data_IF_597826119169
#
_entry.id   IF_597826119169
#
_cell.length_a   1.000
_cell.length_b   1.000
_cell.length_c   1.000
_cell.angle_alpha   90.00
_cell.angle_beta   90.00
_cell.angle_gamma   90.00
#
_symmetry.space_group_name_H-M   'P 1'
#
loop_
_entity.id
_entity.type
_entity.pdbx_description
1 polymer ?
#
# COMPACT_ATOMS: atom_id res chain seq x y z
N UNK A 1 3.43 12.85 -5.62
CA UNK A 1 3.75 11.80 -6.51
C UNK A 1 3.85 12.28 -8.22
N UNK A 2 2.76 13.12 -8.55
CA UNK A 2 3.19 13.46 -9.80
C UNK A 2 4.41 14.27 -10.21
N UNK A 3 4.32 15.36 -9.53
CA UNK A 3 5.80 16.15 -9.50
C UNK A 3 7.20 15.50 -9.39
N UNK A 4 7.84 14.45 -8.66
CA UNK A 4 8.20 13.82 -9.04
C UNK A 4 8.48 12.27 -10.14
N UNK A 5 7.22 11.77 -10.48
CA UNK A 5 7.29 10.73 -11.91
C UNK A 5 7.87 11.94 -12.97
N UNK A 6 7.27 13.23 -13.10
CA UNK A 6 7.43 13.97 -14.24
C UNK A 6 8.91 14.48 -14.57
N UNK A 7 9.29 14.94 -12.67
CA UNK A 7 11.06 15.19 -12.93
C UNK A 7 12.18 14.32 -13.44
N UNK A 8 11.47 12.97 -12.63
CA UNK A 8 12.63 12.16 -12.35
C UNK A 8 12.27 10.63 -13.10
N UNK A 9 10.98 10.88 -13.61
CA UNK A 9 10.74 9.59 -14.53
C UNK A 9 11.80 9.21 -15.73
N UNK A 10 12.49 10.47 -16.73
CA UNK A 10 13.11 10.44 -17.67
C UNK A 10 14.46 9.82 -16.99
N UNK A 11 14.76 9.80 -15.63
CA UNK A 11 15.81 9.52 -14.75
C UNK A 11 15.77 8.17 -14.56
N UNK A 12 14.66 7.33 -15.29
CA UNK A 12 14.62 5.80 -14.05
C UNK A 12 13.52 5.97 -13.14
N UNK A 13 12.79 6.95 -12.57
CA UNK A 13 11.98 6.16 -11.23
C UNK A 13 10.68 6.22 -12.18
N UNK A 14 10.41 5.63 -11.26
CA UNK A 14 8.63 4.65 -11.72
C UNK A 14 8.07 4.97 -10.22
N UNK A 15 7.03 5.55 -10.10
CA UNK A 15 6.12 5.64 -9.14
C UNK A 15 5.17 4.74 -9.29
N UNK A 16 4.93 3.62 -8.68
CA UNK A 16 3.48 2.84 -8.43
C UNK A 16 3.04 2.91 -7.06
N UNK A 17 1.21 3.20 -7.05
CA UNK A 17 0.39 2.95 -6.02
C UNK A 17 -0.20 2.03 -6.22
N UNK A 18 -0.45 1.88 -5.20
CA UNK A 18 -1.70 0.45 -5.26
C UNK A 18 -2.57 1.51 -3.93
N UNK A 19 -3.76 0.71 -4.08
CA UNK A 19 -5.23 1.19 -3.76
C UNK A 19 -5.36 0.42 -2.43
N UNK A 20 -6.04 0.70 -1.09
CA UNK A 20 -5.97 -0.01 -0.27
C UNK A 20 -7.14 0.68 0.99
N UNK A 21 -7.71 0.22 1.61
CA UNK A 21 -9.16 0.33 2.43
C UNK A 21 -8.50 0.19 4.13
N UNK A 22 -7.52 -0.83 3.88
CA UNK A 22 -7.42 -0.92 5.72
C UNK A 22 -7.24 0.01 6.70
N UNK A 23 -6.84 0.97 6.49
CA UNK A 23 -6.96 2.02 7.13
C UNK A 23 -7.91 3.32 7.32
N UNK A 24 -8.49 2.82 8.24
CA UNK A 24 -9.80 3.70 8.46
C UNK A 24 -10.98 4.17 7.08
N UNK A 25 -10.78 3.21 6.59
CA UNK A 25 -11.60 2.87 5.44
C UNK A 25 -12.23 3.82 4.27
N UNK A 26 -10.54 4.49 4.20
CA UNK A 26 -10.23 5.70 2.95
C UNK A 26 -11.01 5.58 1.51
N UNK A 27 -10.33 4.23 1.31
CA UNK A 27 -10.98 3.86 -0.25
C UNK A 27 -11.95 2.79 -0.33
N UNK A 28 -12.84 3.18 0.32
CA UNK A 28 -14.71 2.62 0.26
C UNK A 28 -14.92 2.61 -1.33
N UNK A 29 -14.24 3.19 -2.63
CA UNK A 29 -14.55 3.22 -3.71
C UNK A 29 -14.44 2.29 -4.37
N UNK A 30 -15.04 1.62 -5.25
CA UNK A 30 -14.62 0.15 -6.39
C UNK A 30 -13.49 1.14 -7.17
N UNK A 31 -12.97 0.04 -7.54
CA UNK A 31 -11.70 -0.06 -8.62
C UNK A 31 -11.96 1.17 -9.96
N UNK A 32 -12.96 1.34 -10.44
CA UNK A 32 -13.78 1.47 -11.28
C UNK A 32 -14.19 3.30 -11.38
N UNK A 33 -14.50 3.50 -9.86
CA UNK A 33 -14.69 4.98 -9.29
C UNK A 33 -13.53 5.33 -8.79
N UNK A 34 -12.02 4.76 -8.29
CA UNK A 34 -11.47 5.80 -7.55
C UNK A 34 -10.88 6.67 -9.01
N UNK A 35 -10.40 6.34 -10.37
CA UNK A 35 -9.95 7.83 -10.41
C UNK A 35 -11.03 8.93 -10.92
N UNK A 36 -12.31 8.63 -10.91
CA UNK A 36 -13.40 9.76 -10.71
C UNK A 36 -13.29 10.13 -9.50
N UNK A 37 -13.22 9.47 -8.17
CA UNK A 37 -12.71 10.35 -6.93
C UNK A 37 -12.11 11.18 -7.43
N UNK A 38 -10.62 10.91 -7.53
CA UNK A 38 -9.62 11.55 -7.60
C UNK A 38 -9.74 12.38 -8.59
N UNK A 39 -10.38 12.90 -9.58
CA UNK A 39 -10.60 13.41 -10.57
C UNK A 39 -11.42 14.72 -10.22
N UNK A 40 -12.66 14.35 -9.28
CA UNK A 40 -13.90 15.22 -9.37
C UNK A 40 -14.30 15.60 -7.58
N UNK A 41 -13.53 14.88 -6.73
CA UNK A 41 -13.85 14.72 -5.41
C UNK A 41 -13.05 15.59 -4.52
N UNK A 42 -12.22 15.01 -4.58
CA UNK A 42 -10.26 14.75 -4.07
C UNK A 42 -8.85 14.31 -4.45
N UNK A 43 -8.29 15.47 -5.13
CA UNK A 43 -7.70 16.74 -4.27
C UNK A 43 -8.09 17.95 -5.10
N UNK A 44 -9.29 17.83 -5.66
CA UNK A 44 -9.93 18.53 -6.27
C UNK A 44 -8.95 19.10 -8.08
N UNK A 45 -9.59 19.99 -8.52
CA UNK A 45 -8.82 20.30 -10.21
C UNK A 45 -8.71 19.41 -11.01
N UNK A 46 -9.46 18.80 -11.45
CA UNK A 46 -9.04 17.40 -12.37
C UNK A 46 -8.09 16.89 -12.36
N UNK A 47 -7.95 16.14 -11.01
CA UNK A 47 -6.41 15.64 -10.33
C UNK A 47 -6.44 14.41 -11.59
N UNK A 48 -5.43 14.17 -12.49
CA UNK A 48 -5.14 13.12 -12.93
C UNK A 48 -3.90 12.55 -12.38
N UNK A 49 -3.84 10.96 -12.01
CA UNK A 49 -2.03 10.35 -11.72
C UNK A 49 -1.28 10.14 -13.29
N UNK A 50 0.02 10.76 -12.78
CA UNK A 50 0.52 10.25 -14.32
C UNK A 50 1.80 9.07 -13.70
N UNK A 51 1.26 8.45 -12.81
CA UNK A 51 1.50 6.64 -12.60
C UNK A 51 0.67 6.15 -12.48
N UNK A 52 1.13 4.70 -12.35
CA UNK A 52 0.61 3.37 -12.58
C UNK A 52 0.11 3.28 -11.09
N UNK A 53 -1.68 3.26 -11.03
CA UNK A 53 -2.62 2.76 -10.24
C UNK A 53 -2.84 1.18 -10.58
N UNK A 54 -2.51 0.06 -9.12
CA UNK A 54 -3.06 -1.07 -9.30
C UNK A 54 -4.42 -1.27 -8.48
N UNK A 55 -5.18 -2.30 -8.97
CA UNK A 55 -6.25 -2.87 -8.14
C UNK A 55 -5.61 -2.29 -6.73
N UNK A 56 -7.24 -1.99 -5.92
CA UNK A 56 -7.69 -2.30 -4.30
C UNK A 56 -6.95 -3.37 -3.98
N UNK A 57 -6.06 -3.70 -3.16
CA UNK A 57 -5.37 -4.87 -2.19
C UNK A 57 -5.06 -4.58 -0.75
N UNK A 58 -5.24 -5.81 0.00
CA UNK A 58 -4.33 -5.56 1.15
C UNK A 58 -3.57 -5.56 1.20
N UNK A 59 -2.80 -5.08 2.43
CA UNK A 59 -1.33 -4.76 2.37
C UNK A 59 -1.08 -5.08 3.57
N UNK A 60 -1.87 -5.42 4.66
CA UNK A 60 -1.35 -6.10 6.03
C UNK A 60 -2.30 -7.14 5.92
N UNK A 61 -2.56 -8.31 7.40
CA UNK A 61 -3.28 -9.46 7.79
C UNK A 61 -2.61 -10.34 6.74
N UNK A 62 -3.59 -11.51 7.10
CA UNK A 62 -3.23 -12.86 6.79
C UNK A 62 -3.68 -12.97 4.92
N UNK A 63 -4.22 -12.02 4.29
CA UNK A 63 -4.74 -12.00 2.78
C UNK A 63 -3.62 -10.97 2.22
N UNK A 64 -2.82 -10.25 3.15
CA UNK A 64 -1.94 -9.56 2.42
C UNK A 64 -1.59 -9.62 1.05
N UNK A 65 -1.07 -9.09 0.23
CA UNK A 65 -0.99 -8.82 -1.76
C UNK A 65 0.87 -9.77 -0.78
N UNK A 66 1.18 -10.41 -1.91
CA UNK A 66 2.56 -11.09 -1.40
C UNK A 66 3.83 -10.11 -1.52
N UNK A 67 3.66 -8.72 -2.23
CA UNK A 67 4.76 -7.84 -2.63
C UNK A 67 4.62 -7.09 -1.51
N UNK A 68 3.35 -6.78 -0.45
CA UNK A 68 3.64 -6.19 0.69
C UNK A 68 4.06 -6.84 2.09
N UNK A 69 3.70 -8.35 2.08
CA UNK A 69 4.18 -9.43 3.11
C UNK A 69 5.82 -8.74 2.38
N UNK A 70 6.62 -9.46 1.80
CA UNK A 70 8.04 -8.96 1.13
C UNK A 70 8.65 -7.80 1.75
N UNK A 71 8.17 -6.83 1.22
CA UNK A 71 8.25 -5.24 1.66
C UNK A 71 8.50 -5.14 3.03
N UNK A 72 7.21 -5.77 3.77
CA UNK A 72 7.64 -5.87 5.57
C UNK A 72 8.15 -6.69 6.33
N UNK A 73 8.81 -7.75 5.36
CA UNK A 73 10.06 -8.70 5.88
C UNK A 73 11.18 -8.12 5.45
N UNK A 74 11.59 -7.66 4.38
CA UNK A 74 12.65 -6.96 3.94
C UNK A 74 13.04 -5.50 4.50
N UNK A 75 11.68 -4.68 4.89
CA UNK A 75 11.98 -3.09 5.56
C UNK A 75 10.93 -3.67 7.02
N UNK A 76 11.38 -3.96 8.00
CA UNK A 76 10.67 -4.44 8.98
C UNK A 76 9.65 -2.59 10.04
N UNK A 77 10.48 -1.90 9.82
CA UNK A 77 10.23 -0.88 10.43
C UNK A 77 10.55 0.36 9.25
N UNK A 78 9.37 1.52 9.49
CA UNK A 78 10.38 2.61 8.75
C UNK A 78 11.24 3.10 9.41
N UNK A 79 12.31 3.81 8.88
CA UNK A 79 13.24 4.48 9.47
C UNK A 79 13.00 5.81 10.49
N UNK A 80 12.22 6.72 9.88
CA UNK A 80 12.38 7.80 10.83
C UNK A 80 10.77 7.16 11.75
N UNK A 81 10.12 6.44 11.96
CA UNK A 81 9.38 6.53 13.08
C UNK A 81 9.15 4.67 13.41
N UNK A 82 10.22 4.28 14.35
CA UNK A 82 10.61 2.43 14.30
C UNK A 82 9.32 1.98 14.94
N UNK A 83 9.12 2.57 16.07
CA UNK A 83 8.12 1.91 16.98
C UNK A 83 6.75 2.21 17.12
N UNK A 84 5.96 3.16 16.66
CA UNK A 84 4.74 3.85 16.11
C UNK A 84 4.10 2.74 15.03
N UNK A 85 3.23 2.34 15.57
CA UNK A 85 2.50 1.19 14.56
C UNK A 85 0.79 2.22 14.47
N UNK A 86 0.53 2.20 15.72
CA UNK A 86 -1.11 3.21 15.21
C UNK A 86 -1.51 3.81 17.08
N UNK A 87 -2.06 5.12 16.63
CA UNK A 87 -2.44 5.37 17.78
C UNK A 87 -3.66 5.10 18.49
N UNK A 88 -4.81 4.72 17.85
CA UNK A 88 -5.72 4.18 18.18
C UNK A 88 -6.26 2.77 17.81
N UNK A 89 -6.14 1.96 18.49
CA UNK A 89 -6.61 0.62 18.11
C UNK A 89 -7.79 -0.16 17.39
N UNK A 90 -8.43 0.83 17.46
CA UNK A 90 -9.87 0.50 16.65
C UNK A 90 -9.39 0.27 15.07
N UNK A 91 -8.66 0.99 14.34
CA UNK A 91 -8.06 0.91 13.08
C UNK A 91 -7.30 -0.27 13.01
N UNK A 92 -6.99 -1.09 13.71
CA UNK A 92 -6.51 -2.25 13.64
C UNK A 92 -7.65 -3.46 13.50
N UNK A 93 -7.81 -3.49 12.43
CA UNK A 93 -9.14 -4.13 11.52
C UNK A 93 -8.79 -5.68 11.02
N UNK A 94 -7.76 -5.98 10.43
CA UNK A 94 -7.31 -6.76 10.18
C UNK A 94 -6.78 -8.20 10.90
N UNK A 95 -6.49 -9.01 10.51
CA UNK A 95 -5.71 -10.27 11.45
C UNK A 95 -4.16 -10.96 11.10
N UNK A 96 -3.41 -10.79 12.06
CA UNK A 96 -1.94 -11.56 11.14
C UNK A 96 -1.78 -12.54 10.48
N UNK A 97 -1.29 -12.61 9.57
CA UNK A 97 -0.77 -13.80 8.68
C UNK A 97 0.27 -14.49 9.59
N UNK A 98 0.58 -15.74 9.04
CA UNK A 98 1.37 -16.57 9.83
C UNK A 98 2.72 -16.67 9.74
N UNK A 99 3.38 -16.40 10.39
CA UNK A 99 4.72 -15.99 9.85
C UNK A 99 5.63 -16.94 9.37
N UNK A 100 6.44 -16.60 8.20
CA UNK A 100 6.99 -17.13 7.63
C UNK A 100 7.95 -18.14 7.65
N UNK A 101 8.37 -18.15 8.88
CA UNK A 101 9.69 -18.60 9.67
C UNK A 101 9.22 -20.26 9.53
N UNK A 102 7.70 -20.72 9.47
CA UNK A 102 7.65 -22.35 9.31
C UNK A 102 8.05 -22.45 8.19
N UNK A 103 8.26 -22.10 7.07
CA UNK A 103 8.21 -22.54 6.33
C UNK A 103 9.77 -22.90 5.55
N UNK A 104 10.24 -21.98 6.55
CA UNK A 104 11.85 -22.08 6.06
C UNK A 104 12.25 -23.37 6.98
N UNK A 105 11.87 -24.28 7.75
CA UNK A 105 12.03 -25.38 7.94
C UNK A 105 11.63 -26.53 7.71
N UNK A 106 10.39 -26.26 6.44
CA UNK A 106 9.93 -27.25 6.14
C UNK A 106 10.54 -27.82 4.48
N UNK A 107 11.67 -26.87 4.02
CA UNK A 107 12.63 -26.97 3.02
C UNK A 107 13.59 -27.47 3.13
N UNK A 108 14.21 -28.37 4.66
CA UNK A 108 15.40 -29.07 4.94
C UNK A 108 14.40 -30.25 4.87
N UNK A 109 14.70 -31.23 3.93
CA UNK A 109 15.03 -32.80 3.64
C UNK A 109 15.15 -33.20 1.82
#
# INVERSE_FOLDING_TARGET
MNKLQRRLGPRGLVVLGSLCNQSGYQENSKNEEILNCLKYVRPDGRFEPNFVLFEKCEVDGSKAHPLFAFLREALPTPRDHATALMTDPKFITWSPGMPRLEERRAGKE
#
